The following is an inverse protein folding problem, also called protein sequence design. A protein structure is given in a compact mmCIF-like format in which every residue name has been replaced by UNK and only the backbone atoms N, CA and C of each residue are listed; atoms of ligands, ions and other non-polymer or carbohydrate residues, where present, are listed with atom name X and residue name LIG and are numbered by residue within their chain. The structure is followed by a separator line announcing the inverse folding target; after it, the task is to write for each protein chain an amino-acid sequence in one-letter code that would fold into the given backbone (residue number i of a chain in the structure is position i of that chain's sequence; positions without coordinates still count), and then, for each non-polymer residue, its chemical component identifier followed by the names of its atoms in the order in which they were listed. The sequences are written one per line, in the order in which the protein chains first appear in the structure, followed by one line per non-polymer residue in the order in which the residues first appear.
data_IF_118864400141
#
_entry.id   IF_118864400141
#
_cell.length_a   1.000
_cell.length_b   1.000
_cell.length_c   1.000
_cell.angle_alpha   90.00
_cell.angle_beta   90.00
_cell.angle_gamma   90.00
#
_symmetry.space_group_name_H-M   'P 1'
#
loop_
_entity.id
_entity.type
_entity.pdbx_description
1 polymer ?
#
# COMPACT_ATOMS: atom_id res chain seq x y z
N UNK A 1 -2.73 5.87 19.65
CA UNK A 1 -4.19 5.39 19.23
C UNK A 1 -5.23 5.10 20.17
N UNK A 2 -4.77 4.63 20.85
CA UNK A 2 -5.41 3.74 22.28
C UNK A 2 -5.77 4.27 23.59
N UNK A 3 -4.92 5.59 23.62
CA UNK A 3 -4.74 6.31 24.80
C UNK A 3 -5.02 7.99 24.88
N UNK A 4 -6.40 7.92 25.82
CA UNK A 4 -6.44 9.46 26.33
C UNK A 4 -5.43 10.33 26.42
N UNK A 5 -4.55 10.60 25.74
CA UNK A 5 -3.63 11.72 26.34
C UNK A 5 -4.13 12.81 27.47
N UNK A 6 -5.19 12.61 27.02
CA UNK A 6 -5.82 14.70 27.70
C UNK A 6 -5.71 13.87 29.69
N UNK A 7 -6.52 12.50 29.75
CA UNK A 7 -6.74 12.11 30.77
C UNK A 7 -5.55 11.67 31.41
N UNK A 8 -4.54 11.06 30.56
CA UNK A 8 -2.82 10.68 31.04
C UNK A 8 -2.51 11.99 31.69
N UNK A 9 -2.52 12.95 30.97
CA UNK A 9 -1.52 14.44 31.14
C UNK A 9 -2.41 14.67 32.51
N UNK A 10 -3.45 14.62 32.78
CA UNK A 10 -4.02 15.28 34.03
C UNK A 10 -4.00 14.57 35.57
N UNK A 11 -3.84 13.12 35.29
CA UNK A 11 -3.18 12.11 36.01
C UNK A 11 -1.85 12.64 35.97
N UNK A 12 -0.94 13.35 35.47
CA UNK A 12 0.35 13.13 35.35
C UNK A 12 1.33 11.82 35.16
N UNK A 13 0.88 10.93 34.15
CA UNK A 13 0.89 9.92 33.77
C UNK A 13 1.71 10.39 32.08
N UNK A 14 3.11 10.11 31.99
CA UNK A 14 3.79 10.28 31.02
C UNK A 14 3.59 9.07 29.59
N UNK A 15 3.61 9.49 28.63
CA UNK A 15 3.03 8.36 27.91
C UNK A 15 4.13 9.17 26.48
N UNK A 16 4.79 7.56 26.08
CA UNK A 16 5.53 7.78 25.20
C UNK A 16 5.04 6.75 24.37
N UNK A 17 5.60 6.93 22.93
CA UNK A 17 5.42 5.54 21.71
C UNK A 17 7.16 5.20 21.62
N UNK A 18 6.92 4.03 20.57
CA UNK A 18 8.31 3.36 20.67
C UNK A 18 8.20 3.73 18.89
N UNK A 19 8.74 4.75 18.48
CA UNK A 19 8.16 4.95 16.65
C UNK A 19 9.22 4.37 16.07
N UNK A 20 10.19 3.93 16.50
CA UNK A 20 11.13 2.79 15.61
C UNK A 20 10.76 1.21 15.54
N UNK A 21 10.38 0.68 16.77
CA UNK A 21 10.28 -0.52 17.15
C UNK A 21 9.63 -1.47 15.93
N UNK A 22 8.45 -0.95 14.90
CA UNK A 22 8.17 -1.97 13.96
C UNK A 22 8.43 -1.15 12.52
N UNK A 23 9.86 -0.47 12.35
CA UNK A 23 9.61 0.09 11.44
C UNK A 23 10.14 -1.21 10.49
N UNK A 24 11.02 -2.04 10.50
CA UNK A 24 11.20 -2.90 9.60
C UNK A 24 10.95 -3.99 9.34
N UNK A 25 10.02 -4.13 10.67
CA UNK A 25 9.17 -5.81 10.27
C UNK A 25 7.67 -5.22 9.47
N UNK A 26 6.84 -3.91 9.98
CA UNK A 26 6.00 -3.42 8.69
C UNK A 26 6.91 -3.16 7.33
N UNK A 27 8.19 -2.89 7.04
CA UNK A 27 8.81 -2.92 5.83
C UNK A 27 8.81 -4.17 5.18
N UNK A 28 8.62 -5.15 5.89
CA UNK A 28 9.46 -6.68 5.46
C UNK A 28 7.78 -6.92 5.17
N UNK A 29 6.47 -6.87 5.95
CA UNK A 29 5.29 -7.50 5.59
C UNK A 29 4.36 -6.76 4.35
N UNK A 30 5.17 -5.15 4.12
CA UNK A 30 4.19 -4.74 2.97
C UNK A 30 4.94 -5.24 2.01
N UNK A 31 6.21 -5.85 1.49
CA UNK A 31 6.95 -6.03 0.79
C UNK A 31 6.47 -7.66 0.72
N UNK A 32 6.44 -8.64 1.54
CA UNK A 32 5.84 -9.64 1.61
C UNK A 32 4.44 -9.71 1.14
N UNK A 33 3.28 -8.47 1.47
CA UNK A 33 2.39 -8.46 0.99
C UNK A 33 2.23 -8.29 -0.92
N UNK A 34 2.87 -7.57 -1.25
CA UNK A 34 2.91 -7.18 -2.49
C UNK A 34 3.76 -8.36 -3.54
N UNK A 35 4.62 -8.60 -2.91
CA UNK A 35 5.46 -10.34 -3.84
C UNK A 35 4.20 -11.06 -3.85
N UNK A 36 3.73 -11.48 -2.55
CA UNK A 36 2.35 -12.26 -2.05
C UNK A 36 0.84 -12.19 -3.22
N UNK A 37 0.82 -11.04 -3.37
CA UNK A 37 -0.69 -10.94 -4.28
C UNK A 37 -0.50 -10.53 -5.55
N UNK A 38 1.19 -10.00 -5.92
CA UNK A 38 1.24 -10.26 -7.60
C UNK A 38 1.81 -11.41 -8.04
N UNK A 39 2.47 -12.78 -6.94
CA UNK A 39 2.95 -13.59 -7.61
C UNK A 39 1.69 -14.62 -7.18
N UNK A 40 0.85 -14.31 -6.76
CA UNK A 40 -0.59 -15.39 -6.29
C UNK A 40 -0.54 -16.35 -5.25
N UNK A 41 1.24 -16.16 -4.46
CA UNK A 41 1.87 -17.06 -3.45
C UNK A 41 0.56 -18.00 -2.55
N UNK A 42 -0.45 -16.89 -1.85
CA UNK A 42 -1.17 -17.76 -1.25
C UNK A 42 -2.53 -18.33 -1.93
N UNK A 43 -2.86 -18.15 -3.66
CA UNK A 43 -3.81 -18.45 -4.17
C UNK A 43 -3.20 -20.31 -4.23
N UNK A 44 -2.10 -19.66 -5.10
CA UNK A 44 -0.88 -21.09 -5.16
C UNK A 44 -0.98 -22.26 -4.34
N UNK A 45 -0.82 -22.10 -2.96
CA UNK A 45 -0.86 -22.55 -1.95
C UNK A 45 -1.94 -23.71 -1.40
N UNK A 46 -2.72 -22.61 -1.21
CA UNK A 46 -4.32 -23.34 -1.17
C UNK A 46 -4.96 -24.21 -2.79
N UNK A 47 -4.39 -23.68 -3.84
CA UNK A 47 -4.82 -24.86 -4.73
C UNK A 47 -3.75 -25.61 -4.39
N UNK A 48 -2.60 -26.13 -4.47
CA UNK A 48 -2.00 -27.10 -4.02
C UNK A 48 -2.17 -28.19 -2.89
N UNK A 49 -2.84 -27.49 -1.75
CA UNK A 49 -3.53 -28.06 -0.60
C UNK A 49 -4.45 -28.69 -1.15
N UNK A 50 -5.50 -28.37 -2.71
CA UNK A 50 -7.09 -29.23 -2.61
C UNK A 50 -6.36 -30.07 -4.01
N UNK A 51 -4.89 -30.55 -4.26
CA UNK A 51 -4.23 -31.26 -5.37
C UNK A 51 -4.55 -30.80 -6.82
N UNK A 52 -4.65 -28.84 -7.01
CA UNK A 52 -4.90 -28.42 -8.08
C UNK A 52 -3.83 -28.06 -8.52
N UNK A 53 -3.52 -28.23 -9.80
CA UNK A 53 -2.07 -27.99 -10.72
C UNK A 53 -2.67 -26.90 -11.35
N UNK A 54 -2.54 -25.74 -11.07
CA UNK A 54 -2.92 -24.40 -11.88
C UNK A 54 -2.05 -23.43 -12.48
N UNK A 55 -0.71 -24.27 -13.00
CA UNK A 55 0.87 -23.86 -13.31
C UNK A 55 -0.01 -22.57 -13.93
N UNK A 56 -0.75 -22.37 -14.97
CA UNK A 56 -1.25 -21.69 -16.24
C UNK A 56 -1.55 -20.43 -15.89
N UNK A 57 -3.01 -20.60 -14.65
CA UNK A 57 -3.51 -19.35 -14.23
C UNK A 57 -2.84 -18.62 -12.88
N UNK A 58 -2.16 -18.99 -12.46
CA UNK A 58 -0.93 -18.53 -11.59
C UNK A 58 0.40 -17.79 -12.14
N UNK A 59 0.32 -17.29 -13.48
CA UNK A 59 1.29 -16.44 -13.92
C UNK A 59 1.12 -14.97 -13.53
N UNK A 60 2.02 -14.52 -12.55
CA UNK A 60 2.32 -13.80 -11.99
C UNK A 60 2.94 -12.32 -12.39
N UNK A 61 3.00 -11.41 -12.37
CA UNK A 61 3.55 -9.87 -12.48
C UNK A 61 4.94 -9.80 -12.35
N UNK A 62 6.36 -9.47 -12.94
CA UNK A 62 7.16 -9.05 -12.50
C UNK A 62 7.34 -7.45 -12.22
N UNK A 63 7.53 -7.03 -10.86
CA UNK A 63 7.94 -5.67 -10.34
C UNK A 63 8.63 -5.06 -10.94
N UNK A 64 10.07 -5.46 -11.35
CA UNK A 64 10.89 -4.48 -12.74
C UNK A 64 10.49 -3.98 -13.07
N UNK A 65 10.85 -2.48 -13.78
CA UNK A 65 10.31 -1.77 -14.67
C UNK A 65 8.72 -1.07 -14.02
N UNK A 66 8.02 -1.49 -13.05
CA UNK A 66 7.08 -0.87 -12.47
C UNK A 66 6.76 0.53 -11.86
N UNK A 67 5.62 1.16 -11.81
CA UNK A 67 5.75 2.34 -10.77
C UNK A 67 4.83 1.98 -9.56
N UNK A 68 5.49 2.22 -8.40
CA UNK A 68 5.15 1.98 -7.16
C UNK A 68 4.77 3.45 -6.69
N UNK A 69 3.55 3.83 -6.14
CA UNK A 69 3.08 4.85 -5.61
C UNK A 69 2.94 4.68 -3.86
N UNK A 70 3.94 5.76 -3.00
CA UNK A 70 4.03 5.59 -1.54
C UNK A 70 2.63 6.61 -1.32
N UNK A 71 1.50 6.31 -0.78
CA UNK A 71 1.18 7.43 -0.21
C UNK A 71 1.34 7.83 1.57
N UNK A 72 2.07 8.63 1.58
CA UNK A 72 3.28 8.50 3.15
C UNK A 72 4.24 8.85 2.12
N UNK A 73 5.90 9.02 2.99
CA UNK A 73 6.99 9.03 3.02
C UNK A 73 7.94 8.83 4.43
N UNK A 74 6.75 8.57 5.02
CA UNK A 74 8.02 8.38 6.32
C UNK A 74 8.68 7.49 6.24
N UNK A 75 9.04 7.03 7.60
CA UNK A 75 10.48 5.97 7.54
C UNK A 75 9.75 4.36 7.31
N UNK A 76 8.93 4.22 7.11
CA UNK A 76 8.18 2.85 6.78
C UNK A 76 8.00 2.88 5.53
N UNK A 77 8.18 4.02 4.06
CA UNK A 77 7.20 4.10 3.20
C UNK A 77 9.09 4.50 2.50
N UNK A 78 9.95 4.74 3.29
CA UNK A 78 11.18 5.03 2.63
C UNK A 78 12.16 3.91 2.93
N UNK A 79 11.48 2.54 3.71
CA UNK A 79 12.63 1.33 3.72
C UNK A 79 11.61 0.63 2.84
N UNK A 80 10.49 0.61 2.42
CA UNK A 80 9.59 0.06 0.96
C UNK A 80 10.42 0.73 -0.10
N UNK A 81 10.29 1.83 -0.25
CA UNK A 81 10.90 2.34 -1.32
C UNK A 81 12.26 2.03 -1.52
N UNK A 82 13.28 1.71 -0.47
CA UNK A 82 14.50 1.32 -0.74
C UNK A 82 14.53 -0.24 -1.12
N UNK A 83 14.02 -1.23 -1.09
CA UNK A 83 13.63 -2.88 -1.19
C UNK A 83 13.03 -2.65 -2.58
N UNK A 84 11.98 -2.03 -2.91
CA UNK A 84 11.34 -1.96 -4.19
C UNK A 84 12.07 -1.13 -5.89
N UNK A 85 12.90 -0.26 -5.00
CA UNK A 85 13.74 0.02 -6.00
C UNK A 85 14.87 -1.03 -6.27
N UNK A 86 15.36 -1.99 -5.36
CA UNK A 86 16.44 -3.35 -5.56
C UNK A 86 15.82 -4.36 -6.03
N UNK A 87 14.07 -4.12 -6.13
CA UNK A 87 13.39 -4.97 -7.17
C UNK A 87 13.36 -4.65 -8.46
N UNK A 88 13.64 -3.58 -8.77
CA UNK A 88 13.92 -2.61 -10.45
C UNK A 88 12.72 -1.86 -10.75
N UNK A 89 11.41 -1.50 -9.28
CA UNK A 89 10.52 -0.72 -9.38
C UNK A 89 10.94 0.97 -9.57
N UNK A 90 10.28 1.96 -10.30
CA UNK A 90 10.42 2.67 -10.05
C UNK A 90 9.19 3.68 -8.54
N UNK A 91 10.24 5.00 -8.38
CA UNK A 91 9.38 4.89 -7.13
C UNK A 91 8.68 6.23 -7.14
N UNK A 92 7.46 6.03 -6.59
CA UNK A 92 6.70 7.71 -6.59
C UNK A 92 6.03 7.90 -5.13
N UNK A 93 6.23 8.96 -4.78
CA UNK A 93 5.09 9.33 -3.08
C UNK A 93 4.27 10.89 -3.70
N UNK A 94 3.22 11.03 -2.65
CA UNK A 94 2.55 12.08 -2.37
C UNK A 94 2.90 11.78 -0.82
N UNK A 95 3.06 13.00 -0.35
CA UNK A 95 3.26 13.36 0.81
C UNK A 95 3.16 14.92 1.27
N UNK A 96 2.19 15.44 1.71
CA UNK A 96 2.16 16.83 1.38
C UNK A 96 3.40 17.98 2.48
N UNK A 97 3.56 16.91 3.47
CA UNK A 97 4.27 17.49 4.36
C UNK A 97 6.20 17.17 4.13
N UNK A 98 6.23 16.49 3.29
CA UNK A 98 7.25 16.03 2.60
C UNK A 98 8.24 17.00 1.92
N UNK A 99 9.53 17.35 2.53
CA UNK A 99 10.64 18.38 2.23
C UNK A 99 11.05 17.77 0.24
N UNK A 100 10.95 18.41 -1.24
CA UNK A 100 10.93 17.65 -1.97
C UNK A 100 12.71 17.19 -2.02
N UNK A 101 13.68 17.91 -1.72
CA UNK A 101 15.15 17.02 -1.04
C UNK A 101 15.17 16.22 -0.71
N UNK A 102 13.97 15.41 0.13
CA UNK A 102 14.09 14.50 0.71
C UNK A 102 13.76 13.27 -0.10
N UNK A 103 12.57 13.82 -0.85
CA UNK A 103 12.09 12.45 -2.22
C UNK A 103 12.81 12.24 -3.06
N UNK A 104 13.93 13.52 -3.62
CA UNK A 104 15.05 13.31 -4.47
C UNK A 104 16.21 12.44 -3.81
N UNK A 105 16.50 12.82 -2.36
CA UNK A 105 17.70 11.82 -1.99
C UNK A 105 17.59 10.37 -1.99
N UNK A 106 16.50 10.25 -1.80
CA UNK A 106 15.75 8.53 -1.31
C UNK A 106 15.62 8.09 -3.34
N UNK A 107 16.17 8.92 -3.92
CA UNK A 107 15.34 9.02 -5.52
C UNK A 107 13.96 8.12 -5.96
N UNK A 108 13.28 9.07 -4.73
CA UNK A 108 11.44 9.10 -5.39
C UNK A 108 11.11 10.10 -6.46
N UNK A 109 10.27 10.30 -6.99
CA UNK A 109 9.05 11.09 -7.48
C UNK A 109 8.42 11.87 -6.82
N UNK A 110 8.50 13.12 -5.99
CA UNK A 110 7.35 14.19 -5.58
C UNK A 110 6.11 14.17 -6.52
N UNK A 111 4.92 13.94 -6.13
CA UNK A 111 3.78 14.14 -6.79
C UNK A 111 3.42 15.70 -6.05
N UNK A 112 2.51 16.44 -6.48
CA UNK A 112 2.44 17.54 -5.87
C UNK A 112 0.40 17.25 -5.39
N UNK A 113 0.13 16.05 -6.17
CA UNK A 113 -1.51 15.76 -6.04
C UNK A 113 -1.74 14.52 -6.10
N UNK A 114 -2.90 13.62 -5.00
CA UNK A 114 -2.58 12.69 -5.23
C UNK A 114 -3.53 11.71 -6.28
N UNK A 115 -4.04 12.44 -6.76
CA UNK A 115 -4.34 12.53 -8.15
C UNK A 115 -3.62 11.66 -9.57
N UNK A 116 -2.35 12.39 -9.39
CA UNK A 116 -1.26 12.90 -10.08
C UNK A 116 -0.26 11.16 -9.66
N UNK A 117 -0.04 10.91 -8.68
CA UNK A 117 0.20 9.78 -8.10
C UNK A 117 -0.20 8.83 -8.77
N UNK A 118 -1.78 8.52 -8.51
CA UNK A 118 -3.17 7.16 -8.95
C UNK A 118 -2.86 7.21 -10.85
N UNK A 119 -2.42 8.65 -11.23
CA UNK A 119 -2.75 8.41 -13.27
C UNK A 119 -0.87 8.25 -13.24
N UNK A 120 -0.23 7.80 -12.78
CA UNK A 120 0.97 7.76 -13.15
C UNK A 120 1.62 5.99 -12.19
N UNK A 121 1.11 5.29 -11.33
CA UNK A 121 1.15 4.85 -10.68
C UNK A 121 0.82 3.29 -11.03
N UNK A 122 0.68 2.11 -11.38
CA UNK A 122 0.22 0.92 -11.50
C UNK A 122 0.16 0.09 -9.89
N UNK A 123 1.25 0.40 -8.86
CA UNK A 123 1.20 -0.51 -7.52
C UNK A 123 1.02 0.80 -6.38
N UNK A 124 0.34 0.83 -5.50
CA UNK A 124 -0.13 1.72 -4.69
C UNK A 124 0.12 1.22 -3.25
N UNK A 125 0.92 1.53 -2.39
CA UNK A 125 0.78 1.89 -0.86
C UNK A 125 0.74 2.57 0.02
N UNK A 126 0.04 2.14 0.83
CA UNK A 126 -0.36 2.96 1.68
C UNK A 126 0.47 3.29 3.21
N UNK A 127 0.94 4.18 3.60
CA UNK A 127 2.05 4.67 4.87
C UNK A 127 1.20 5.69 5.47
N UNK A 128 0.42 6.57 5.09
CA UNK A 128 0.23 7.67 6.31
C UNK A 128 -0.69 7.10 6.73
N UNK A 129 -1.21 8.13 8.19
CA UNK A 129 -2.29 7.78 9.24
C UNK A 129 -3.81 8.05 8.37
N UNK A 130 -4.35 7.54 9.70
CA UNK A 130 -5.52 7.39 9.33
C UNK A 130 -6.29 9.03 10.18
N UNK A 131 -6.90 10.38 9.49
CA UNK A 131 -7.28 11.74 9.59
C UNK A 131 -8.52 12.10 9.01
N UNK A 132 -8.95 12.51 9.09
CA UNK A 132 -10.53 13.21 7.87
C UNK A 132 -9.73 13.64 6.66
N UNK A 133 -8.57 14.16 6.35
CA UNK A 133 -8.15 14.15 5.02
C UNK A 133 -7.59 12.90 4.63
N UNK A 134 -7.09 12.08 5.31
CA UNK A 134 -6.83 10.38 4.72
C UNK A 134 -7.91 9.38 4.63
N UNK A 135 -9.49 9.82 5.20
CA UNK A 135 -9.93 9.01 5.41
C UNK A 135 -10.76 8.25 3.77
N UNK A 136 -10.79 7.20 3.37
CA UNK A 136 -11.12 7.12 1.67
C UNK A 136 -10.08 7.97 1.22
N UNK A 137 -9.03 8.08 1.32
CA UNK A 137 -8.01 8.38 0.27
C UNK A 137 -7.56 7.88 -1.02
N UNK A 138 -7.89 6.01 -0.79
CA UNK A 138 -8.18 5.47 -1.99
C UNK A 138 -9.37 5.13 -2.08
N UNK A 139 -9.94 5.41 -3.26
CA UNK A 139 -11.13 5.33 -3.32
C UNK A 139 -11.98 5.01 -4.67
N UNK A 140 -12.91 5.34 -5.12
CA UNK A 140 -13.51 4.43 -6.10
C UNK A 140 -12.96 5.59 -7.50
N UNK A 141 -13.20 6.56 -7.68
CA UNK A 141 -12.63 7.91 -8.50
C UNK A 141 -11.16 7.40 -8.58
N UNK A 142 -10.10 7.81 -7.28
CA UNK A 142 -8.62 7.58 -7.78
C UNK A 142 -8.14 6.16 -8.26
N UNK A 143 -8.85 4.94 -8.38
CA UNK A 143 -8.35 3.47 -8.78
C UNK A 143 -8.85 3.34 -10.14
N UNK A 144 -10.08 4.08 -10.43
CA UNK A 144 -9.80 3.97 -12.02
C UNK A 144 -9.35 5.05 -12.39
N UNK A 145 -8.66 5.93 -11.99
CA UNK A 145 -7.28 6.88 -12.67
C UNK A 145 -5.57 5.51 -13.00
N UNK A 146 -6.06 4.38 -12.61
CA UNK A 146 -4.95 3.78 -11.83
C UNK A 146 -4.61 3.47 -13.40
N UNK A 147 -3.74 3.50 -14.49
CA UNK A 147 -3.05 3.41 -15.76
C UNK A 147 -3.43 1.63 -15.92
N UNK A 148 -3.22 0.49 -15.45
CA UNK A 148 -3.03 -0.81 -15.53
C UNK A 148 -2.07 -1.03 -16.17
N UNK A 149 -1.14 -0.60 -16.66
CA UNK A 149 0.24 -0.79 -17.75
C UNK A 149 0.78 0.44 -17.46
N UNK A 150 2.42 -0.15 -17.73
CA UNK A 150 3.70 0.70 -17.78
C UNK A 150 4.48 0.45 -19.11
N UNK A 151 5.08 1.64 -20.14
CA UNK A 151 5.44 1.00 -20.89
C UNK A 151 4.91 0.33 -22.57
N UNK A 152 3.50 0.27 -22.35
CA UNK A 152 2.80 -0.94 -23.55
C UNK A 152 2.56 -2.20 -22.60
N UNK A 153 2.85 -2.32 -21.65
CA UNK A 153 2.80 -3.57 -21.01
C UNK A 153 1.65 -3.59 -19.78
N UNK A 154 0.77 -4.53 -20.23
CA UNK A 154 -0.04 -4.60 -19.25
C UNK A 154 0.28 -5.35 -17.99
N UNK A 155 0.34 -4.67 -17.09
CA UNK A 155 0.94 -5.31 -15.45
C UNK A 155 -0.59 -5.30 -14.41
N UNK A 156 -1.86 -4.64 -14.91
CA UNK A 156 -2.91 -4.74 -13.63
C UNK A 156 -2.73 -3.52 -12.84
N UNK A 157 -3.64 -3.00 -12.03
CA UNK A 157 -3.13 -2.11 -10.44
C UNK A 157 -3.49 -3.24 -9.53
N UNK A 158 -2.59 -2.84 -8.32
CA UNK A 158 -2.57 -3.44 -7.43
C UNK A 158 -2.40 -2.16 -6.01
N UNK A 159 -3.11 -2.60 -5.19
CA UNK A 159 -3.15 -1.88 -3.47
C UNK A 159 -2.58 -3.10 -2.91
N UNK A 160 -1.69 -2.16 -1.96
CA UNK A 160 -1.27 -3.00 -0.56
C UNK A 160 -1.69 -1.57 0.63
N UNK A 161 -2.33 -2.20 1.66
CA UNK A 161 -2.37 -1.87 3.29
C UNK A 161 -1.58 -2.76 4.41
N UNK A 162 -1.26 -2.35 4.81
CA UNK A 162 -0.07 -2.41 6.19
C UNK A 162 -0.60 -0.49 6.96
N UNK A 163 -0.81 -0.11 6.79
CA UNK A 163 -1.12 1.53 7.47
C UNK A 163 -1.97 1.27 8.36
N UNK A 164 -3.47 1.84 8.24
CA UNK A 164 -4.97 1.32 8.70
C UNK A 164 -5.95 1.31 8.21
N UNK A 165 -6.88 1.02 8.21
CA UNK A 165 -7.92 0.50 7.69
C UNK A 165 -9.10 2.30 7.78
N UNK A 166 -9.81 2.09 6.87
CA UNK A 166 -10.25 3.42 6.39
C UNK A 166 -9.33 4.16 5.52
N UNK A 167 -8.58 3.77 5.53
CA UNK A 167 -7.73 4.84 4.24
C UNK A 167 -7.86 4.05 3.28
N UNK A 168 -8.11 3.31 2.98
CA UNK A 168 -8.90 2.50 1.41
C UNK A 168 -10.55 2.18 1.76
N UNK A 169 -11.53 2.65 0.85
CA UNK A 169 -12.35 2.67 0.70
C UNK A 169 -13.13 1.21 0.64
N UNK A 170 -13.27 -0.10 1.62
CA UNK A 170 -12.93 -1.37 1.24
C UNK A 170 -14.60 -1.54 0.43
N UNK A 171 -15.60 -0.91 0.28
CA UNK A 171 -16.42 -1.27 -0.44
C UNK A 171 -16.05 -0.66 -2.19
N UNK A 172 -15.64 0.13 -1.95
CA UNK A 172 -15.08 0.84 -3.65
C UNK A 172 -14.51 -0.39 -3.83
N UNK A 173 -13.43 -0.54 -3.14
CA UNK A 173 -11.98 -1.94 -3.65
C UNK A 173 -12.85 -3.04 -3.92
N UNK A 174 -13.52 -3.58 -3.83
CA UNK A 174 -14.43 -4.89 -3.69
C UNK A 174 -14.79 -4.13 -5.24
N UNK A 175 -16.12 -3.53 -5.05
CA UNK A 175 -16.31 -3.44 -7.09
C UNK A 175 -15.25 -2.87 -7.91
N UNK A 176 -13.95 -2.28 -7.29
CA UNK A 176 -13.01 -2.50 -8.38
C UNK A 176 -12.24 -3.96 -8.47
N UNK A 177 -11.98 -4.58 -8.06
CA UNK A 177 -11.89 -5.90 -8.16
C UNK A 177 -12.51 -6.22 -9.09
N UNK A 178 -13.71 -6.66 -8.71
CA UNK A 178 -14.77 -7.49 -9.92
C UNK A 178 -15.07 -6.67 -10.97
N UNK A 179 -15.11 -5.41 -11.19
CA UNK A 179 -15.08 -4.87 -12.24
C UNK A 179 -13.39 -4.78 -13.39
N UNK A 180 -12.34 -5.40 -12.41
CA UNK A 180 -11.30 -5.91 -12.97
C UNK A 180 -10.27 -4.70 -13.07
N UNK A 181 -10.61 -3.45 -12.23
CA UNK A 181 -9.91 -1.81 -12.37
C UNK A 181 -8.87 -2.15 -11.18
N UNK A 182 -8.85 -2.80 -10.16
CA UNK A 182 -8.22 -3.52 -9.71
C UNK A 182 -7.63 -4.84 -9.93
N UNK A 183 -6.42 -5.37 -9.86
CA UNK A 183 -6.36 -6.71 -10.23
C UNK A 183 -5.69 -7.62 -8.89
N UNK A 184 -5.34 -6.91 -8.02
CA UNK A 184 -5.66 -7.61 -6.81
C UNK A 184 -4.67 -6.15 -5.62
N UNK A 185 -5.21 -6.99 -4.60
CA UNK A 185 -4.75 -5.97 -3.38
C UNK A 185 -4.48 -7.20 -2.14
N UNK A 186 -3.83 -6.74 -1.16
CA UNK A 186 -3.49 -7.00 0.13
C UNK A 186 -3.55 -5.88 1.03
N UNK A 187 -4.82 -6.29 2.39
CA UNK A 187 -4.41 -5.39 3.55
C UNK A 187 -4.51 -6.77 4.55
N UNK A 188 -4.17 -5.88 5.56
CA UNK A 188 -3.31 -6.23 6.63
C UNK A 188 -4.41 -5.50 8.27
N UNK A 189 -4.82 -4.48 7.77
CA UNK A 189 -6.00 -3.68 8.36
C UNK A 189 -7.00 -2.95 7.56
N UNK A 190 -8.43 -3.09 8.50
CA UNK A 190 -9.82 -2.92 7.84
C UNK A 190 -10.42 -1.93 8.69
N UNK A 191 -11.84 -1.30 7.82
CA UNK A 191 -12.32 -0.16 8.74
C UNK A 191 -13.30 -0.84 9.49
N UNK A 192 -13.49 -2.24 9.78
CA UNK A 192 -14.44 -3.09 11.03
C UNK A 192 -13.13 -3.61 11.78
N UNK A 193 -12.68 -4.05 12.59
CA UNK A 193 -11.29 -4.85 13.37
C UNK A 193 -12.23 -4.93 14.85
N UNK A 194 -12.42 -6.58 14.74
CA UNK A 194 -12.07 -7.85 14.19
C UNK A 194 -12.94 -7.82 13.07
N UNK A 195 -12.40 -8.56 11.71
CA UNK A 195 -13.23 -8.83 10.67
C UNK A 195 -14.64 -9.41 11.31
N UNK A 196 -15.83 -8.84 10.66
CA UNK A 196 -17.00 -9.19 10.51
C UNK A 196 -16.75 -10.96 10.23
N UNK A 197 -17.89 -12.01 10.81
CA UNK A 197 -18.02 -13.21 11.01
C UNK A 197 -19.17 -13.59 9.44
#
# INVERSE_FOLDING_TARGET
DNIDLESAGFAGIMVVNAPNASTQSVVELTIGHLLSSLRHIPKSDRGMRQDKWEKKSMKGTALSGKCLGLLGFGRIAQGVAKVSQSLGMEIHTYDPYLPPKVAKAQGAYLHKTVDSLFKTCTHISVHCNLTEETHHLVNASRMRMMPGKKGGINCGNHIVNCARGGIVDEEALLLALDEGIVSSSALDVFETEPLPE
#
